data_IF_822155349865
#
_entry.id   IF_822155349865
#
_cell.length_a   1.000
_cell.length_b   1.000
_cell.length_c   1.000
_cell.angle_alpha   90.00
_cell.angle_beta   90.00
_cell.angle_gamma   90.00
#
_symmetry.space_group_name_H-M   'P 1'
#
loop_
_entity.id
_entity.type
_entity.pdbx_description
1 polymer ?
#
# COMPACT_ATOMS: atom_id res chain seq x y z
N UNK A 1 -80.56 -16.23 22.16
CA UNK A 1 -79.96 -17.63 22.10
C UNK A 1 -78.30 -16.97 21.39
N UNK A 2 -77.06 -17.49 21.61
CA UNK A 2 -75.64 -17.26 21.49
C UNK A 2 -75.49 -15.93 20.60
N UNK A 3 -74.63 -15.63 21.81
CA UNK A 3 -72.82 -15.73 21.35
C UNK A 3 -72.67 -15.84 20.36
N UNK A 4 -71.90 -14.46 19.85
CA UNK A 4 -70.09 -14.73 19.30
C UNK A 4 -69.52 -13.57 19.20
N UNK A 5 -68.38 -13.41 20.52
CA UNK A 5 -66.97 -13.04 19.97
C UNK A 5 -66.76 -11.33 19.43
N UNK A 6 -66.30 -10.54 20.71
CA UNK A 6 -65.28 -9.69 20.46
C UNK A 6 -64.22 -10.13 19.68
N UNK A 7 -63.78 -8.92 18.53
CA UNK A 7 -62.60 -9.29 18.38
C UNK A 7 -61.91 -7.62 17.92
N UNK A 8 -61.05 -7.54 18.78
CA UNK A 8 -60.10 -6.16 18.63
C UNK A 8 -59.32 -6.20 17.65
N UNK A 9 -59.12 -5.97 16.53
CA UNK A 9 -58.42 -5.51 15.40
C UNK A 9 -57.06 -4.53 16.17
N UNK A 10 -56.13 -4.94 16.71
CA UNK A 10 -54.93 -3.80 17.20
C UNK A 10 -54.61 -3.54 15.72
N UNK A 11 -54.26 -2.70 15.22
CA UNK A 11 -53.20 -1.70 14.14
C UNK A 11 -52.11 -1.48 14.83
N UNK A 12 -51.16 -2.61 14.64
CA UNK A 12 -49.72 -2.34 14.59
C UNK A 12 -49.02 -1.62 13.87
N UNK A 13 -49.00 -0.33 14.00
CA UNK A 13 -48.19 0.88 13.05
C UNK A 13 -47.10 0.66 13.36
N UNK A 14 -45.98 -0.36 12.53
CA UNK A 14 -44.95 -0.34 12.75
C UNK A 14 -44.38 0.63 12.04
N UNK A 15 -43.79 1.73 12.92
CA UNK A 15 -42.89 2.70 13.10
C UNK A 15 -41.47 2.04 12.33
N UNK A 16 -41.40 2.38 11.30
CA UNK A 16 -40.33 1.68 10.02
C UNK A 16 -39.39 2.92 10.70
N UNK A 17 -38.32 2.88 11.73
CA UNK A 17 -36.99 3.56 12.12
C UNK A 17 -36.78 3.87 10.78
N UNK A 18 -36.69 4.56 9.73
CA UNK A 18 -35.83 5.22 8.69
C UNK A 18 -34.74 5.86 9.05
N UNK A 19 -33.66 4.35 10.08
CA UNK A 19 -32.26 5.04 10.42
C UNK A 19 -31.62 5.67 9.54
N UNK A 20 -31.69 7.39 9.50
CA UNK A 20 -31.15 8.48 8.71
C UNK A 20 -29.44 7.93 8.48
N UNK A 21 -29.11 7.33 7.24
CA UNK A 21 -28.08 7.02 6.93
C UNK A 21 -27.95 8.53 6.38
N UNK A 22 -26.55 9.54 7.32
CA UNK A 22 -26.07 10.29 6.58
C UNK A 22 -25.87 10.21 5.27
N UNK A 23 -26.48 10.84 4.45
CA UNK A 23 -26.26 11.03 2.75
C UNK A 23 -24.84 11.78 2.72
N UNK A 24 -23.97 10.62 2.24
CA UNK A 24 -22.36 10.81 1.31
C UNK A 24 -22.94 11.65 0.28
N UNK A 25 -22.57 12.82 -0.12
CA UNK A 25 -22.79 13.37 -1.08
C UNK A 25 -22.10 12.78 -1.74
N UNK A 26 -20.95 11.65 -1.89
CA UNK A 26 -19.74 10.97 -2.61
C UNK A 26 -19.91 9.77 -3.04
N UNK A 27 -20.14 9.41 -4.43
CA UNK A 27 -20.73 7.87 -4.46
C UNK A 27 -19.72 7.57 -5.74
N UNK A 28 -19.37 6.06 -5.82
CA UNK A 28 -19.50 5.13 -7.09
C UNK A 28 -20.65 4.68 -7.17
N UNK A 29 -21.44 4.83 -9.08
CA UNK A 29 -22.21 4.27 -9.65
C UNK A 29 -21.91 3.70 -10.56
N UNK A 30 -22.34 2.21 -10.39
CA UNK A 30 -21.61 1.29 -11.33
C UNK A 30 -22.57 1.21 -12.45
N UNK A 31 -22.40 1.00 -13.81
CA UNK A 31 -23.32 0.26 -14.78
C UNK A 31 -22.55 -0.91 -15.43
N UNK A 32 -23.60 -2.11 -14.90
CA UNK A 32 -22.98 -3.68 -15.36
C UNK A 32 -23.58 -3.60 -16.66
N UNK A 33 -22.95 -3.81 -17.88
CA UNK A 33 -23.48 -4.56 -19.01
C UNK A 33 -23.52 -5.92 -18.89
N UNK A 34 -25.18 -6.19 -19.15
CA UNK A 34 -25.40 -7.76 -19.24
C UNK A 34 -25.91 -8.25 -17.75
N UNK A 35 -24.88 -7.21 -16.53
CA UNK A 35 -25.49 -8.54 -15.10
C UNK A 35 -26.99 -8.77 -15.29
N UNK A 36 -27.54 -9.62 -13.88
CA UNK A 36 -28.66 -10.05 -13.60
C UNK A 36 -29.27 -8.91 -12.61
N UNK A 37 -29.94 -8.54 -12.43
CA UNK A 37 -30.31 -7.96 -11.30
C UNK A 37 -30.53 -8.64 -10.30
N UNK A 38 -30.09 -8.42 -9.04
CA UNK A 38 -29.99 -9.16 -7.52
C UNK A 38 -28.45 -9.38 -7.31
N UNK A 39 -27.42 -9.44 -8.51
CA UNK A 39 -26.02 -9.85 -8.21
C UNK A 39 -26.15 -8.95 -7.15
N UNK A 40 -24.42 -9.72 -6.26
CA UNK A 40 -23.99 -8.81 -5.13
C UNK A 40 -22.44 -8.43 -5.84
N UNK A 41 -22.57 -7.19 -5.24
CA UNK A 41 -20.88 -6.78 -6.14
C UNK A 41 -20.34 -5.90 -4.61
N UNK A 42 -18.58 -6.49 -4.83
CA UNK A 42 -18.00 -5.71 -3.68
C UNK A 42 -17.39 -4.87 -4.31
N UNK A 43 -17.07 -3.41 -3.39
CA UNK A 43 -15.99 -2.55 -3.54
C UNK A 43 -15.03 -2.49 -2.66
N UNK A 44 -14.06 -2.98 -2.99
CA UNK A 44 -12.84 -2.30 -1.98
C UNK A 44 -11.94 -1.67 -1.84
N UNK A 45 -11.18 -1.00 -0.97
CA UNK A 45 -10.13 0.21 -1.45
C UNK A 45 -8.82 -0.44 -0.39
N UNK A 46 -7.82 0.17 -0.84
CA UNK A 46 -6.32 -0.33 -0.38
C UNK A 46 -6.32 0.24 1.19
N UNK A 47 -7.71 1.29 1.47
CA UNK A 47 -6.93 1.84 3.19
C UNK A 47 -8.17 1.05 3.98
N UNK A 48 -9.57 0.26 3.04
CA UNK A 48 -10.04 -0.01 4.11
C UNK A 48 -10.42 -1.47 3.56
N UNK A 49 -9.62 -2.51 4.28
CA UNK A 49 -9.96 -4.10 4.05
C UNK A 49 -11.53 -4.40 4.20
N UNK A 50 -11.95 -3.74 4.14
CA UNK A 50 -13.75 -3.74 4.17
C UNK A 50 -13.81 -3.83 3.55
N UNK A 51 -14.77 -4.49 2.65
CA UNK A 51 -15.85 -4.40 1.15
C UNK A 51 -16.79 -3.54 1.84
N UNK A 52 -17.09 -2.86 0.86
CA UNK A 52 -18.41 -2.47 0.79
C UNK A 52 -19.14 -3.17 -0.22
N UNK A 53 -20.41 -3.24 0.05
CA UNK A 53 -21.01 -4.07 -0.45
C UNK A 53 -22.77 -3.64 -1.65
N UNK A 54 -22.69 -4.09 -2.18
CA UNK A 54 -23.92 -3.27 -3.47
C UNK A 54 -24.67 -4.28 -4.09
N UNK A 55 -25.83 -4.47 -4.25
CA UNK A 55 -26.97 -5.18 -5.03
C UNK A 55 -26.91 -4.36 -6.59
N UNK A 56 -26.55 -5.48 -7.77
CA UNK A 56 -27.22 -4.74 -8.61
C UNK A 56 -28.80 -4.65 -9.12
N UNK A 57 -28.82 -3.30 -9.05
CA UNK A 57 -30.53 -2.98 -9.11
C UNK A 57 -30.74 -1.99 -10.70
N UNK A 58 -31.64 -2.69 -11.79
CA UNK A 58 -31.43 -2.03 -12.81
C UNK A 58 -30.36 -1.97 -13.26
N UNK A 59 -29.28 -2.87 -13.88
CA UNK A 59 -27.98 -3.14 -14.10
C UNK A 59 -27.02 -2.09 -13.28
N UNK A 60 -27.58 -1.11 -12.40
CA UNK A 60 -26.81 -0.58 -11.45
C UNK A 60 -26.54 -0.82 -10.31
N UNK A 61 -25.23 -0.87 -9.86
CA UNK A 61 -25.12 -0.93 -8.13
C UNK A 61 -24.34 0.70 -7.67
N UNK A 62 -24.43 1.17 -6.56
CA UNK A 62 -24.23 2.62 -5.74
C UNK A 62 -23.60 2.05 -4.69
N UNK A 63 -22.10 2.62 -4.59
CA UNK A 63 -21.34 2.75 -3.65
C UNK A 63 -21.55 3.98 -2.31
N UNK A 64 -21.49 4.10 -1.02
CA UNK A 64 -21.37 5.32 -0.72
C UNK A 64 -19.99 5.75 -0.09
N UNK A 65 -19.65 6.53 -0.88
CA UNK A 65 -17.88 6.53 0.01
C UNK A 65 -17.74 7.45 0.67
N UNK A 66 -17.41 7.79 1.89
CA UNK A 66 -16.83 8.72 3.20
C UNK A 66 -16.31 9.80 2.57
N UNK A 67 -16.51 10.80 2.96
CA UNK A 67 -16.02 12.45 2.43
C UNK A 67 -14.32 11.96 2.76
N UNK A 68 -14.21 12.23 1.30
CA UNK A 68 -12.32 11.97 1.58
C UNK A 68 -11.94 13.62 1.91
N UNK A 69 -11.35 13.90 2.94
CA UNK A 69 -10.39 15.41 2.47
C UNK A 69 -9.43 15.00 2.25
N UNK A 70 -9.16 15.90 1.06
CA UNK A 70 -8.15 15.87 0.53
C UNK A 70 -7.12 14.45 -0.25
N UNK A 71 -8.00 13.50 -0.40
CA UNK A 71 -7.41 12.20 -0.43
C UNK A 71 -7.55 11.91 -1.84
N UNK A 72 -6.75 10.72 -2.45
CA UNK A 72 -6.90 9.48 -3.46
C UNK A 72 -7.18 8.54 -2.83
N UNK A 73 -7.75 7.41 -3.57
CA UNK A 73 -7.57 5.98 -2.82
C UNK A 73 -7.88 5.49 -4.49
N UNK A 74 -7.61 3.88 -4.28
CA UNK A 74 -7.50 2.76 -5.60
C UNK A 74 -8.85 1.83 -4.59
N UNK A 75 -9.57 1.67 -6.14
CA UNK A 75 -10.99 0.54 -5.62
C UNK A 75 -11.05 -0.35 -7.14
N UNK A 76 -10.87 -1.30 -6.15
CA UNK A 76 -11.48 -2.52 -6.57
C UNK A 76 -12.97 -3.11 -6.63
N UNK A 77 -13.22 -3.89 -7.80
CA UNK A 77 -14.42 -4.24 -8.24
C UNK A 77 -14.58 -5.72 -8.17
N UNK A 78 -15.52 -6.85 -7.46
CA UNK A 78 -15.52 -8.08 -7.72
C UNK A 78 -16.76 -8.59 -7.45
N UNK A 79 -17.35 -9.57 -8.10
CA UNK A 79 -18.97 -10.52 -8.23
C UNK A 79 -18.48 -10.91 -6.60
N UNK A 80 -20.08 -11.32 -5.60
CA UNK A 80 -19.46 -12.13 -4.87
C UNK A 80 -19.45 -13.42 -5.16
N UNK A 81 -18.56 -14.37 -4.63
CA UNK A 81 -17.89 -15.55 -5.00
C UNK A 81 -16.97 -15.64 -6.26
N UNK A 82 -16.69 -14.53 -6.81
CA UNK A 82 -15.47 -14.73 -8.14
C UNK A 82 -14.10 -14.17 -6.80
N UNK A 83 -13.02 -15.51 -7.29
CA UNK A 83 -11.76 -14.84 -6.91
C UNK A 83 -11.09 -13.94 -7.79
N UNK A 84 -11.61 -14.39 -8.92
CA UNK A 84 -10.75 -13.21 -9.98
C UNK A 84 -11.09 -11.45 -9.14
N UNK A 85 -10.58 -10.72 -8.39
CA UNK A 85 -11.05 -9.08 -8.33
C UNK A 85 -10.61 -8.43 -9.41
N UNK A 86 -11.26 -7.80 -9.98
CA UNK A 86 -11.18 -7.09 -11.39
C UNK A 86 -10.30 -5.19 -10.51
N UNK A 87 -9.28 -5.47 -10.77
CA UNK A 87 -8.24 -4.18 -10.41
C UNK A 87 -8.44 -3.20 -11.42
N UNK A 88 -9.56 -2.30 -10.69
CA UNK A 88 -9.82 -0.80 -11.01
C UNK A 88 -8.54 -0.17 -10.57
N UNK A 89 -7.74 1.05 -11.15
CA UNK A 89 -7.23 1.90 -9.93
C UNK A 89 -7.94 2.97 -10.42
N UNK A 90 -8.70 3.45 -9.51
CA UNK A 90 -9.81 4.35 -9.98
C UNK A 90 -8.97 5.50 -9.04
N UNK A 91 -8.98 6.74 -10.30
CA UNK A 91 -8.36 8.24 -9.36
C UNK A 91 -9.41 8.92 -8.97
N UNK A 92 -9.15 9.11 -7.80
CA UNK A 92 -10.74 9.95 -7.65
C UNK A 92 -10.28 11.12 -6.53
N UNK A 93 -11.10 12.54 -6.80
CA UNK A 93 -10.72 13.46 -5.74
C UNK A 93 -12.41 13.47 -5.58
N UNK A 94 -12.10 13.88 -4.21
CA UNK A 94 -13.34 13.50 -3.46
C UNK A 94 -14.26 14.78 -3.90
N UNK A 95 -14.39 15.22 -4.79
CA UNK A 95 -15.18 16.68 -4.63
C UNK A 95 -16.33 16.25 -6.59
N UNK A 96 -16.15 15.17 -6.63
CA UNK A 96 -17.17 14.67 -8.06
C UNK A 96 -17.48 13.43 -7.69
N UNK A 97 -18.70 12.90 -8.27
CA UNK A 97 -19.32 11.51 -8.46
C UNK A 97 -18.81 10.92 -9.54
N UNK A 98 -18.29 9.44 -8.95
CA UNK A 98 -17.71 8.60 -9.86
C UNK A 98 -18.87 7.83 -10.65
N UNK A 99 -18.93 7.44 -12.40
CA UNK A 99 -19.54 7.18 -13.02
C UNK A 99 -18.85 5.57 -13.74
N UNK A 100 -19.13 4.71 -13.66
CA UNK A 100 -18.57 3.62 -14.01
C UNK A 100 -19.55 2.88 -15.02
N UNK A 101 -19.14 2.49 -16.51
CA UNK A 101 -19.59 1.33 -17.17
C UNK A 101 -18.74 -0.24 -17.32
N UNK A 102 -19.31 -1.18 -16.88
CA UNK A 102 -18.58 -2.10 -17.10
C UNK A 102 -18.86 -3.02 -18.26
N UNK A 103 -18.29 -3.82 -18.86
CA UNK A 103 -18.72 -4.57 -19.74
C UNK A 103 -18.85 -5.97 -18.95
N UNK A 104 -19.68 -6.73 -19.51
CA UNK A 104 -20.23 -8.53 -18.70
C UNK A 104 -18.99 -9.08 -17.89
N UNK A 105 -17.76 -8.75 -18.81
CA UNK A 105 -16.49 -9.66 -18.42
C UNK A 105 -15.61 -9.69 -17.21
N UNK A 106 -16.11 -7.82 -17.61
CA UNK A 106 -15.35 -7.11 -16.66
C UNK A 106 -13.54 -6.71 -17.76
N UNK A 107 -13.95 -7.05 -18.93
CA UNK A 107 -12.85 -6.39 -19.81
C UNK A 107 -12.44 -5.27 -19.94
N UNK A 108 -13.74 -4.89 -20.08
CA UNK A 108 -13.57 -3.24 -20.50
C UNK A 108 -14.59 -2.30 -19.44
N UNK A 109 -13.81 -0.93 -19.34
CA UNK A 109 -14.62 -0.02 -19.09
C UNK A 109 -14.91 1.43 -19.61
N UNK A 110 -15.48 2.45 -18.86
CA UNK A 110 -15.38 4.10 -19.18
C UNK A 110 -15.59 4.39 -17.97
N UNK A 111 -14.78 5.24 -17.22
CA UNK A 111 -15.16 6.38 -16.38
C UNK A 111 -15.67 7.62 -16.67
N UNK A 112 -16.65 8.26 -15.97
CA UNK A 112 -16.99 9.19 -16.24
C UNK A 112 -17.33 9.66 -14.71
N UNK A 113 -17.40 11.70 -14.83
CA UNK A 113 -17.49 12.13 -13.32
C UNK A 113 -16.22 12.72 -12.73
N UNK A 114 -15.37 11.70 -12.99
CA UNK A 114 -14.03 12.33 -12.65
C UNK A 114 -13.21 13.18 -13.60
N UNK A 115 -12.41 14.23 -12.92
CA UNK A 115 -11.86 15.06 -13.58
C UNK A 115 -10.85 14.58 -14.66
N UNK A 116 -10.13 13.34 -14.16
CA UNK A 116 -9.13 13.09 -15.37
C UNK A 116 -9.84 11.40 -15.74
N UNK A 117 -11.39 11.27 -15.75
CA UNK A 117 -11.90 10.45 -16.44
C UNK A 117 -11.33 9.95 -17.94
N UNK A 118 -10.78 11.06 -18.62
CA UNK A 118 -10.41 10.98 -20.20
C UNK A 118 -9.01 10.12 -20.04
N UNK A 119 -8.38 10.48 -19.42
CA UNK A 119 -6.92 10.22 -19.27
C UNK A 119 -6.68 8.69 -18.69
N UNK A 120 -7.59 8.59 -17.72
CA UNK A 120 -7.54 7.13 -16.92
C UNK A 120 -8.29 6.60 -18.00
N UNK A 121 -9.47 6.67 -18.68
CA UNK A 121 -10.18 5.67 -20.11
C UNK A 121 -8.95 5.60 -21.34
N UNK A 122 -8.38 6.24 -21.85
CA UNK A 122 -6.96 6.13 -22.31
C UNK A 122 -6.21 5.33 -22.11
N UNK A 123 -5.52 5.14 -20.80
CA UNK A 123 -4.63 4.29 -20.78
C UNK A 123 -5.37 2.68 -20.32
N UNK A 124 -6.71 2.64 -19.60
CA UNK A 124 -6.87 1.59 -19.64
C UNK A 124 -7.55 0.86 -21.24
N UNK A 125 -7.39 1.66 -22.13
CA UNK A 125 -8.11 1.51 -23.36
C UNK A 125 -6.69 0.64 -24.06
N UNK A 126 -5.73 1.23 -23.88
CA UNK A 126 -4.26 1.06 -24.71
C UNK A 126 -4.03 -0.46 -24.12
N UNK A 127 -3.58 -0.58 -22.48
CA UNK A 127 -3.39 -1.91 -21.55
C UNK A 127 -4.85 -3.39 -22.37
N UNK A 128 -6.25 -2.58 -22.62
CA UNK A 128 -7.35 -3.31 -23.33
C UNK A 128 -6.29 -4.32 -24.40
N UNK A 129 -6.16 -2.99 -25.54
CA UNK A 129 -5.89 -3.54 -26.70
C UNK A 129 -4.09 -4.67 -26.63
N UNK A 130 -3.54 -4.05 -25.81
CA UNK A 130 -2.22 -4.92 -25.66
C UNK A 130 -2.80 -6.39 -25.23
N UNK A 131 -3.64 -6.32 -24.22
CA UNK A 131 -4.14 -7.85 -23.48
C UNK A 131 -4.78 -8.39 -24.84
N UNK A 132 -5.65 -8.07 -25.15
CA UNK A 132 -6.21 -8.77 -26.65
C UNK A 132 -4.97 -9.47 -27.22
N UNK A 133 -4.07 -8.59 -27.54
CA UNK A 133 -2.88 -8.92 -28.54
C UNK A 133 -2.26 -10.46 -28.11
N UNK A 134 -2.35 -10.49 -26.84
CA UNK A 134 -1.06 -11.32 -26.39
C UNK A 134 -2.15 -12.54 -25.91
N UNK A 135 -3.56 -12.71 -25.95
CA UNK A 135 -4.53 -13.73 -26.27
C UNK A 135 -4.47 -14.11 -27.60
N UNK A 136 -4.47 -13.60 -28.15
CA UNK A 136 -4.51 -13.79 -29.60
C UNK A 136 -3.23 -14.88 -29.65
N UNK A 137 -2.09 -14.35 -29.49
CA UNK A 137 -0.73 -15.01 -29.63
C UNK A 137 -0.62 -16.24 -28.63
N UNK A 138 -1.41 -16.08 -27.39
CA UNK A 138 -1.29 -17.21 -26.63
C UNK A 138 -2.52 -18.05 -27.13
N UNK A 139 -3.45 -17.79 -27.66
CA UNK A 139 -4.32 -18.73 -28.63
C UNK A 139 -3.52 -19.33 -29.60
N UNK A 140 -3.08 -18.54 -30.85
CA UNK A 140 -2.16 -19.13 -31.73
C UNK A 140 -0.91 -20.10 -31.13
N UNK A 141 -0.55 -19.99 -30.14
CA UNK A 141 0.78 -20.78 -29.55
C UNK A 141 0.12 -22.22 -29.21
N UNK A 142 -1.06 -21.87 -28.68
CA UNK A 142 -1.81 -23.36 -28.71
C UNK A 142 -2.29 -23.68 -29.29
N UNK A 143 -2.78 -23.60 -30.53
CA UNK A 143 -3.29 -24.01 -31.64
C UNK A 143 -2.23 -24.53 -32.50
N UNK A 144 -1.18 -24.04 -32.58
CA UNK A 144 -0.13 -25.02 -33.56
C UNK A 144 0.41 -25.95 -33.16
N UNK A 145 0.71 -26.48 -34.42
CA UNK A 145 1.44 -28.35 -34.49
C UNK A 145 3.04 -28.25 -34.97
N UNK A 146 2.67 -27.26 -35.84
CA UNK A 146 4.75 -27.32 -36.26
C UNK A 146 5.31 -26.54 -35.34
N UNK A 147 6.97 -26.77 -34.95
CA UNK A 147 7.77 -26.89 -34.27
C UNK A 147 8.44 -25.56 -34.15
N UNK A 148 7.77 -24.74 -35.76
CA UNK A 148 9.18 -23.64 -35.77
C UNK A 148 8.10 -22.32 -36.02
N UNK A 149 6.89 -22.51 -36.24
CA UNK A 149 5.92 -21.46 -36.03
C UNK A 149 5.54 -21.44 -34.05
N UNK A 150 5.16 -22.91 -33.63
CA UNK A 150 5.55 -22.49 -32.30
C UNK A 150 6.49 -21.70 -31.31
N UNK A 151 8.17 -21.95 -32.07
CA UNK A 151 9.11 -21.35 -31.25
C UNK A 151 8.94 -19.65 -32.00
N UNK A 152 8.73 -19.51 -33.25
CA UNK A 152 8.51 -17.97 -32.99
C UNK A 152 7.37 -17.27 -32.71
N UNK A 153 6.14 -18.14 -32.30
CA UNK A 153 5.18 -17.38 -31.38
C UNK A 153 5.77 -17.43 -29.75
N UNK A 154 6.47 -18.24 -29.36
CA UNK A 154 6.97 -18.21 -28.07
C UNK A 154 7.71 -17.30 -28.25
N UNK A 155 9.12 -17.03 -28.82
CA UNK A 155 9.55 -15.70 -28.89
C UNK A 155 8.53 -14.14 -29.12
N UNK A 156 7.71 -14.16 -29.66
CA UNK A 156 6.59 -13.14 -29.91
C UNK A 156 5.96 -12.65 -28.38
N UNK A 157 5.59 -14.30 -27.70
CA UNK A 157 5.00 -13.65 -26.42
C UNK A 157 5.97 -13.61 -24.74
N UNK A 158 7.37 -13.76 -25.52
CA UNK A 158 8.40 -13.38 -24.60
C UNK A 158 8.54 -11.98 -24.57
N UNK A 159 8.31 -11.68 -26.15
CA UNK A 159 8.72 -10.03 -26.57
C UNK A 159 7.57 -9.32 -26.11
N UNK A 160 6.53 -9.72 -25.54
CA UNK A 160 5.10 -9.06 -25.38
C UNK A 160 5.09 -8.56 -23.89
N UNK A 161 6.24 -9.18 -23.05
CA UNK A 161 6.57 -8.39 -21.81
C UNK A 161 7.18 -7.03 -21.89
N UNK A 162 8.14 -6.62 -22.76
CA UNK A 162 8.26 -5.56 -22.88
C UNK A 162 7.34 -4.41 -23.50
N UNK A 163 6.80 -4.86 -24.68
CA UNK A 163 6.03 -4.01 -24.92
C UNK A 163 4.74 -3.54 -24.02
N UNK A 164 4.10 -4.40 -22.96
CA UNK A 164 3.24 -4.02 -21.77
C UNK A 164 4.31 -2.82 -21.39
N UNK A 165 5.63 -3.41 -20.59
CA UNK A 165 6.01 -2.42 -20.10
C UNK A 165 6.54 -1.24 -20.50
N UNK A 166 6.61 -1.16 -21.72
CA UNK A 166 7.33 0.21 -22.82
C UNK A 166 6.43 1.18 -22.97
N UNK A 167 4.70 0.86 -22.68
CA UNK A 167 3.35 1.42 -23.13
C UNK A 167 3.04 1.72 -21.23
N UNK A 168 3.51 1.50 -20.14
CA UNK A 168 3.61 2.03 -18.87
C UNK A 168 4.27 3.49 -18.82
N UNK A 169 5.75 2.70 -19.19
CA UNK A 169 6.62 4.21 -19.38
C UNK A 169 6.45 5.46 -20.01
N UNK A 170 5.83 4.86 -21.36
CA UNK A 170 5.32 6.19 -22.04
C UNK A 170 4.52 6.53 -22.23
N UNK A 171 3.36 6.34 -21.69
CA UNK A 171 2.28 6.70 -21.16
C UNK A 171 2.52 7.46 -20.23
N UNK A 172 3.56 7.27 -19.03
CA UNK A 172 3.63 8.02 -17.55
C UNK A 172 4.52 9.34 -18.33
N UNK A 173 5.29 9.13 -19.31
CA UNK A 173 6.21 10.24 -20.10
C UNK A 173 5.64 11.69 -20.24
N UNK A 174 4.37 10.63 -21.64
CA UNK A 174 3.44 11.59 -22.35
C UNK A 174 2.67 12.39 -20.98
N UNK A 175 2.03 11.89 -20.08
CA UNK A 175 1.02 12.20 -19.44
C UNK A 175 1.77 12.73 -18.18
N UNK A 176 3.16 13.11 -18.03
CA UNK A 176 3.73 13.64 -17.26
C UNK A 176 3.54 14.60 -15.82
N UNK A 177 2.35 15.38 -16.02
CA UNK A 177 1.67 16.58 -15.22
C UNK A 177 0.36 15.95 -15.01
N UNK A 178 -0.37 14.61 -15.46
CA UNK A 178 -1.38 13.95 -15.16
C UNK A 178 -1.02 13.44 -13.60
N UNK A 179 -2.05 13.51 -12.34
CA UNK A 179 -2.32 13.08 -11.03
C UNK A 179 -2.44 11.58 -11.55
N UNK A 180 -2.90 10.87 -12.18
CA UNK A 180 -3.45 10.00 -12.61
C UNK A 180 -1.82 9.21 -12.93
N UNK A 181 -0.78 9.41 -13.93
CA UNK A 181 0.41 9.16 -13.82
C UNK A 181 1.50 8.80 -12.47
N UNK A 182 1.19 9.23 -10.77
CA UNK A 182 1.47 9.29 -10.16
C UNK A 182 0.71 7.74 -9.74
N UNK A 183 -0.37 7.33 -9.80
CA UNK A 183 -1.21 5.84 -9.86
C UNK A 183 -0.16 4.66 -10.73
N UNK A 184 -0.22 5.21 -12.16
CA UNK A 184 0.56 4.43 -12.91
C UNK A 184 1.91 3.97 -12.72
N UNK A 185 2.59 4.55 -12.75
CA UNK A 185 4.28 4.18 -11.86
C UNK A 185 3.74 3.47 -10.49
N UNK A 186 3.07 3.57 -9.26
CA UNK A 186 2.90 2.74 -8.58
C UNK A 186 2.60 1.28 -8.83
N UNK A 187 2.08 1.18 -9.65
CA UNK A 187 2.11 -0.62 -10.67
C UNK A 187 2.96 -0.78 -11.25
N UNK A 188 3.27 -0.16 -11.80
CA UNK A 188 5.04 -0.85 -12.42
C UNK A 188 5.95 -1.08 -11.10
N UNK A 189 5.92 -0.39 -10.11
CA UNK A 189 6.66 -0.85 -9.39
C UNK A 189 5.96 -2.54 -8.68
N UNK A 190 4.64 -2.29 -8.21
CA UNK A 190 3.99 -3.93 -7.86
C UNK A 190 4.41 -4.82 -8.64
N UNK A 191 4.30 -4.52 -10.04
CA UNK A 191 4.38 -5.43 -10.84
C UNK A 191 5.89 -5.73 -11.15
N UNK A 192 6.90 -5.41 -10.49
CA UNK A 192 8.61 -5.83 -10.22
C UNK A 192 9.16 -5.46 -12.14
N UNK A 193 8.27 -4.33 -12.90
CA UNK A 193 8.78 -3.89 -13.89
C UNK A 193 9.71 -2.86 -13.99
N UNK A 194 10.62 -3.10 -13.01
CA UNK A 194 11.49 -1.97 -12.53
C UNK A 194 12.95 -2.72 -13.26
N UNK A 195 13.43 -1.30 -13.85
CA UNK A 195 14.97 -1.44 -14.55
C UNK A 195 15.95 -0.32 -14.08
N UNK A 196 16.91 -0.29 -14.92
CA UNK A 196 18.22 1.23 -14.11
C UNK A 196 17.61 2.30 -15.18
N UNK A 197 16.79 1.72 -16.18
CA UNK A 197 15.97 2.83 -16.69
C UNK A 197 14.93 3.76 -16.52
N UNK A 198 14.31 3.58 -15.41
CA UNK A 198 13.17 4.08 -14.97
C UNK A 198 13.70 4.98 -13.50
N UNK A 199 14.90 5.06 -13.07
CA UNK A 199 15.51 5.91 -12.45
C UNK A 199 15.39 7.52 -12.71
N UNK A 200 15.86 7.40 -13.97
CA UNK A 200 15.43 8.61 -14.75
C UNK A 200 13.77 9.12 -14.91
N UNK A 201 13.41 8.70 -15.45
CA UNK A 201 11.80 8.62 -15.87
C UNK A 201 11.11 8.73 -14.62
N UNK A 202 10.98 8.04 -13.86
CA UNK A 202 10.22 7.69 -12.39
C UNK A 202 11.29 8.46 -11.25
N UNK A 203 11.99 9.31 -11.48
CA UNK A 203 12.75 10.57 -10.90
C UNK A 203 11.90 11.54 -11.21
N UNK A 204 11.87 11.54 -12.63
CA UNK A 204 11.61 12.97 -13.58
C UNK A 204 9.90 13.11 -12.89
N UNK A 205 9.10 12.30 -13.32
CA UNK A 205 7.63 12.45 -12.63
C UNK A 205 7.46 12.77 -11.68
N UNK A 206 8.21 11.83 -10.94
CA UNK A 206 7.87 11.55 -9.48
C UNK A 206 8.66 13.33 -8.78
N UNK A 207 9.77 13.83 -9.24
CA UNK A 207 9.81 15.16 -9.25
C UNK A 207 9.13 17.04 -9.49
N UNK A 208 8.61 16.01 -11.10
CA UNK A 208 7.25 17.11 -11.44
C UNK A 208 5.96 17.00 -10.71
N UNK A 209 5.49 15.78 -10.12
CA UNK A 209 4.46 15.54 -9.59
C UNK A 209 4.33 15.77 -8.01
N UNK A 210 5.65 16.08 -7.16
CA UNK A 210 6.05 16.27 -5.85
C UNK A 210 4.75 17.72 -5.23
N UNK A 211 4.95 18.31 -5.88
CA UNK A 211 3.29 19.60 -5.43
C UNK A 211 2.33 18.48 -5.05
N UNK A 212 1.68 17.45 -6.25
CA UNK A 212 0.45 17.14 -6.35
C UNK A 212 0.84 15.90 -5.58
N UNK A 213 1.67 15.29 -5.63
CA UNK A 213 1.63 13.60 -4.91
C UNK A 213 2.31 13.90 -3.27
N UNK A 214 2.53 14.93 -3.45
CA UNK A 214 3.19 15.26 -0.73
C UNK A 214 1.66 15.04 -0.51
N UNK A 215 0.72 14.10 -1.02
CA UNK A 215 -0.96 13.25 -0.65
C UNK A 215 -0.48 12.58 0.72
N UNK A 216 -1.01 12.80 1.76
CA UNK A 216 -0.92 11.69 2.95
C UNK A 216 -1.75 10.49 3.21
N UNK A 217 -1.81 9.88 1.35
CA UNK A 217 -2.42 8.64 1.03
C UNK A 217 -1.41 7.14 0.81
N UNK A 218 -2.62 6.44 1.12
CA UNK A 218 -1.82 4.91 1.13
C UNK A 218 -0.62 5.05 -0.07
N UNK A 219 -1.34 5.23 -1.12
CA UNK A 219 -0.28 5.11 -2.30
C UNK A 219 0.68 6.00 -2.83
N UNK A 220 0.49 7.50 -2.37
CA UNK A 220 1.70 8.54 -2.27
C UNK A 220 2.86 7.63 -1.18
N UNK A 221 2.57 7.19 -0.39
CA UNK A 221 3.25 6.32 1.02
C UNK A 221 4.04 5.29 0.08
N UNK A 222 3.45 4.56 -0.86
CA UNK A 222 3.23 3.37 -1.62
C UNK A 222 4.85 3.42 -2.11
N UNK A 223 3.89 5.03 -2.92
CA UNK A 223 5.32 5.66 -4.08
C UNK A 223 6.72 5.94 -3.46
N UNK A 224 6.64 6.61 -2.71
CA UNK A 224 7.52 7.71 -1.75
C UNK A 224 8.43 7.00 -1.07
N UNK A 225 7.72 5.59 -0.79
CA UNK A 225 9.00 4.25 -0.01
C UNK A 225 9.16 3.70 -0.91
N UNK A 226 8.95 3.50 -1.95
CA UNK A 226 9.22 2.87 -3.10
C UNK A 226 10.62 3.27 -3.45
N UNK A 227 10.24 4.85 -3.90
CA UNK A 227 11.48 6.05 -4.81
C UNK A 227 12.03 5.74 -3.44
N UNK A 228 12.51 6.15 -2.20
CA UNK A 228 13.16 5.86 -1.46
C UNK A 228 14.06 4.50 -1.52
N UNK A 229 13.80 3.61 -1.88
CA UNK A 229 14.41 2.47 -1.89
C UNK A 229 14.91 2.64 -3.16
N UNK A 230 15.10 3.14 -4.21
CA UNK A 230 16.28 3.99 -4.87
C UNK A 230 16.85 5.14 -4.71
N UNK A 231 16.49 6.13 -3.95
CA UNK A 231 16.90 7.35 -4.24
C UNK A 231 16.53 7.98 -2.58
N UNK A 232 17.93 8.41 -1.91
CA UNK A 232 17.57 9.26 -0.38
C UNK A 232 16.66 10.15 -0.62
N UNK A 233 16.98 11.05 -1.65
CA UNK A 233 16.21 12.21 -2.03
C UNK A 233 15.00 12.16 -1.87
N UNK A 234 14.15 11.36 -1.92
CA UNK A 234 12.53 10.44 -2.01
C UNK A 234 12.22 9.42 -0.50
N UNK A 235 13.21 9.63 -0.30
CA UNK A 235 12.75 9.18 1.52
C UNK A 235 12.13 10.21 2.49
N UNK A 236 11.33 9.61 3.04
CA UNK A 236 10.85 10.72 4.08
C UNK A 236 11.98 10.71 5.27
N UNK A 237 12.35 9.45 5.11
CA UNK A 237 13.42 10.07 6.99
C UNK A 237 14.89 9.53 6.26
N UNK A 238 15.43 10.70 5.54
CA UNK A 238 16.76 10.85 4.67
C UNK A 238 18.00 10.96 5.84
N UNK A 239 19.09 10.44 5.17
CA UNK A 239 20.20 10.78 6.23
C UNK A 239 20.84 12.15 6.22
N UNK A 240 21.15 12.90 7.09
CA UNK A 240 20.74 14.09 8.19
C UNK A 240 20.07 14.84 8.12
N UNK A 241 18.78 14.31 8.04
CA UNK A 241 17.36 14.34 8.96
C UNK A 241 17.35 14.45 10.14
N UNK A 242 16.25 14.88 10.70
CA UNK A 242 15.78 15.34 12.15
C UNK A 242 15.18 13.34 12.52
N UNK A 243 15.71 12.42 13.31
CA UNK A 243 14.77 11.52 13.53
C UNK A 243 13.21 11.65 14.15
N UNK A 244 12.25 11.22 13.50
CA UNK A 244 10.90 11.17 14.05
C UNK A 244 10.62 10.92 15.51
N UNK A 245 9.66 12.13 15.78
CA UNK A 245 9.46 11.98 17.31
C UNK A 245 8.91 10.36 17.64
N UNK A 246 9.12 9.54 19.05
CA UNK A 246 8.33 8.12 19.13
C UNK A 246 7.90 8.24 20.54
N UNK A 247 6.79 7.50 20.68
CA UNK A 247 6.60 7.02 22.08
C UNK A 247 5.90 5.56 21.87
N UNK A 248 6.90 4.69 23.05
CA UNK A 248 6.84 3.23 23.49
C UNK A 248 6.49 3.11 23.92
N UNK A 249 5.99 1.81 24.02
CA UNK A 249 5.85 0.92 25.55
C UNK A 249 7.08 -0.17 25.60
N UNK A 250 7.95 0.18 27.00
CA UNK A 250 8.50 -1.10 27.20
C UNK A 250 7.66 -2.75 27.28
N UNK A 251 8.24 -3.65 27.65
CA UNK A 251 7.82 -4.91 28.14
C UNK A 251 6.60 -4.87 29.48
N UNK A 252 6.87 -4.18 30.11
CA UNK A 252 6.44 -3.99 31.55
C UNK A 252 5.28 -2.61 31.54
N UNK A 253 5.35 -2.19 30.22
CA UNK A 253 4.42 -0.70 29.82
C UNK A 253 5.04 1.09 30.62
N UNK A 254 6.19 0.71 30.62
CA UNK A 254 6.96 2.35 30.96
C UNK A 254 6.99 2.54 29.60
N UNK A 255 6.73 4.07 29.51
CA UNK A 255 6.82 4.95 28.27
C UNK A 255 8.74 5.05 28.11
N UNK A 256 8.83 4.68 26.40
CA UNK A 256 10.35 5.09 26.41
C UNK A 256 9.71 6.19 25.01
N UNK A 257 11.01 7.15 24.71
CA UNK A 257 10.71 8.28 23.81
C UNK A 257 11.91 8.71 23.28
N UNK A 258 11.86 9.21 22.27
CA UNK A 258 13.42 9.30 21.71
C UNK A 258 14.03 10.90 22.79
N UNK A 259 13.43 11.29 22.96
CA UNK A 259 14.31 12.55 24.28
C UNK A 259 15.35 11.58 24.95
N UNK A 260 14.66 10.67 25.59
CA UNK A 260 15.65 10.31 26.41
C UNK A 260 16.96 9.36 26.50
N UNK A 261 17.16 9.50 25.01
CA UNK A 261 18.57 9.02 24.31
C UNK A 261 19.28 10.34 23.98
N UNK A 262 18.77 11.81 23.75
CA UNK A 262 19.74 12.75 23.74
C UNK A 262 21.03 13.05 24.54
N UNK A 263 21.47 13.34 24.29
CA UNK A 263 23.36 13.30 24.02
C UNK A 263 24.21 11.63 24.45
N UNK A 264 23.27 10.87 23.89
CA UNK A 264 23.84 9.78 23.20
C UNK A 264 23.54 9.36 21.54
N UNK A 265 24.50 8.63 21.07
CA UNK A 265 23.93 7.55 19.85
C UNK A 265 23.09 6.75 20.26
N UNK A 266 22.57 6.55 18.88
CA UNK A 266 21.16 5.62 19.20
C UNK A 266 20.88 4.49 18.30
N UNK A 267 20.84 3.42 17.99
CA UNK A 267 20.87 2.57 17.06
C UNK A 267 19.01 2.06 17.45
N UNK A 268 18.60 3.00 16.63
CA UNK A 268 16.58 2.30 16.48
C UNK A 268 16.47 0.68 15.52
N UNK A 269 16.23 -0.16 16.01
CA UNK A 269 16.37 -1.61 15.27
C UNK A 269 14.83 -1.73 15.06
N UNK A 270 14.31 -1.56 14.06
CA UNK A 270 12.61 -2.28 13.65
C UNK A 270 13.04 -3.62 13.46
N UNK A 271 12.17 -4.38 14.15
CA UNK A 271 12.25 -6.10 14.43
C UNK A 271 10.57 -6.87 14.01
N UNK A 272 10.97 -8.05 14.39
CA UNK A 272 9.79 -8.75 15.08
C UNK A 272 10.28 -10.09 15.39
N UNK A 273 9.49 -10.58 16.35
CA UNK A 273 9.53 -12.01 16.52
C UNK A 273 9.16 -13.17 15.89
N UNK A 274 8.62 -12.72 14.25
CA UNK A 274 8.17 -14.05 13.41
C UNK A 274 9.19 -13.45 12.34
N UNK A 275 10.42 -12.64 12.39
CA UNK A 275 11.11 -12.32 11.25
C UNK A 275 12.13 -12.81 11.29
N UNK A 276 12.44 -14.07 10.57
CA UNK A 276 13.39 -14.98 10.11
C UNK A 276 15.45 -13.98 10.67
N UNK A 277 14.95 -13.46 9.69
CA UNK A 277 16.99 -12.48 9.35
C UNK A 277 16.63 -11.74 10.89
N UNK A 278 15.91 -11.08 10.81
CA UNK A 278 15.91 -9.94 12.51
C UNK A 278 16.30 -11.13 13.50
N UNK A 279 16.21 -12.34 13.82
CA UNK A 279 16.42 -12.99 15.32
C UNK A 279 17.79 -13.30 14.68
N UNK A 280 18.28 -13.50 13.65
CA UNK A 280 19.35 -14.01 13.06
C UNK A 280 20.44 -13.04 13.60
N UNK A 281 20.08 -11.74 13.36
CA UNK A 281 21.41 -10.70 13.48
C UNK A 281 21.37 -10.37 14.82
N UNK A 282 20.35 -10.42 15.37
CA UNK A 282 20.24 -10.09 17.32
C UNK A 282 21.44 -10.50 17.81
N UNK A 283 22.21 -11.89 17.85
CA UNK A 283 23.84 -12.01 18.36
C UNK A 283 24.57 -10.75 17.95
N UNK A 284 24.76 -10.38 16.78
CA UNK A 284 25.71 -9.26 16.10
C UNK A 284 25.10 -7.99 16.75
N UNK A 285 23.62 -7.51 16.42
CA UNK A 285 23.61 -6.38 17.62
C UNK A 285 23.71 -6.29 19.17
N UNK A 286 23.80 -7.71 19.73
CA UNK A 286 24.53 -7.70 21.04
C UNK A 286 26.38 -7.45 20.81
N UNK A 287 26.48 -8.03 20.26
CA UNK A 287 28.31 -7.77 20.34
C UNK A 287 28.58 -6.41 19.80
N UNK A 288 27.42 -5.19 18.85
CA UNK A 288 27.58 -3.92 18.47
C UNK A 288 27.42 -3.49 19.74
N UNK A 289 26.57 -3.84 20.95
CA UNK A 289 25.92 -2.80 21.66
C UNK A 289 26.55 -3.06 23.12
N UNK A 290 27.56 -4.22 23.25
CA UNK A 290 28.58 -4.20 23.95
C UNK A 290 30.23 -3.69 24.06
N UNK A 291 30.09 -3.27 22.61
CA UNK A 291 30.90 -2.73 22.30
C UNK A 291 31.42 -1.28 22.18
N UNK A 292 30.08 -0.85 21.74
CA UNK A 292 29.58 0.32 21.41
C UNK A 292 29.15 1.36 23.05
N UNK A 293 28.48 0.65 23.82
CA UNK A 293 27.85 0.98 25.31
C UNK A 293 28.37 1.77 26.04
N UNK A 294 29.53 1.44 26.16
CA UNK A 294 30.77 2.22 27.03
C UNK A 294 31.13 3.75 26.55
N UNK A 295 30.51 3.92 24.95
CA UNK A 295 31.35 4.94 24.01
C UNK A 295 30.00 5.87 24.13
N UNK A 296 28.77 5.21 24.41
CA UNK A 296 27.51 6.20 24.67
C UNK A 296 26.35 5.68 23.59
N UNK A 297 26.79 4.37 23.20
CA UNK A 297 25.74 3.82 22.49
C UNK A 297 24.79 3.42 22.91
N UNK A 298 23.30 4.02 22.81
CA UNK A 298 22.28 2.95 22.93
C UNK A 298 21.48 2.02 22.20
N UNK A 299 21.12 1.08 22.41
CA UNK A 299 20.15 0.11 21.45
C UNK A 299 18.34 0.42 21.83
N UNK A 300 17.77 0.42 20.53
CA UNK A 300 16.25 0.36 21.16
C UNK A 300 15.72 -0.06 19.94
N UNK A 301 15.38 -1.83 19.98
CA UNK A 301 14.55 -2.32 19.62
C UNK A 301 13.24 -2.05 19.27
N UNK A 302 12.26 -1.45 18.69
CA UNK A 302 10.91 -1.71 18.47
C UNK A 302 10.59 -2.63 17.21
N UNK A 303 9.63 -3.33 18.24
CA UNK A 303 9.21 -4.48 17.58
C UNK A 303 7.30 -3.94 16.76
N UNK A 304 7.53 -4.81 15.73
CA UNK A 304 6.20 -4.78 15.13
C UNK A 304 5.79 -5.82 14.94
N UNK A 305 5.88 -6.76 15.99
CA UNK A 305 4.07 -7.22 16.22
C UNK A 305 2.82 -7.19 16.62
N UNK A 306 2.10 -7.91 16.75
CA UNK A 306 0.77 -7.38 17.34
C UNK A 306 0.28 -7.88 18.62
N UNK A 307 1.12 -9.35 18.99
CA UNK A 307 1.41 -10.36 20.06
C UNK A 307 2.35 -10.12 20.71
N UNK A 308 1.79 -9.71 22.64
CA UNK A 308 2.65 -8.56 23.34
C UNK A 308 3.31 -10.45 23.93
N UNK A 309 2.90 -11.06 23.94
CA UNK A 309 3.45 -12.77 24.44
C UNK A 309 4.67 -13.45 23.52
N UNK A 310 3.73 -12.98 22.03
CA UNK A 310 5.42 -14.17 20.87
C UNK A 310 6.51 -12.33 21.04
N UNK A 311 6.69 -11.20 21.42
CA UNK A 311 7.40 -10.51 21.40
C UNK A 311 8.19 -10.79 22.48
N UNK A 312 7.70 -10.71 23.79
CA UNK A 312 8.42 -10.87 25.20
C UNK A 312 9.51 -12.42 24.97
N UNK A 313 9.02 -13.88 24.52
CA UNK A 313 9.39 -14.76 24.27
C UNK A 313 10.79 -14.61 23.51
N UNK A 314 10.43 -13.67 22.32
CA UNK A 314 11.37 -13.58 21.64
C UNK A 314 12.70 -13.20 22.05
N UNK A 315 12.35 -11.80 22.98
CA UNK A 315 13.35 -11.30 23.95
C UNK A 315 14.01 -12.05 24.77
N UNK A 316 13.41 -12.69 25.45
CA UNK A 316 13.50 -13.32 26.65
C UNK A 316 15.18 -15.06 25.56
N UNK A 317 14.02 -15.49 24.44
CA UNK A 317 14.94 -16.41 23.27
C UNK A 317 16.54 -15.72 23.01
N UNK A 318 15.97 -14.63 22.70
CA UNK A 318 17.09 -13.85 22.14
C UNK A 318 18.27 -13.31 23.07
N UNK A 319 18.36 -13.01 24.27
CA UNK A 319 18.76 -12.87 25.15
C UNK A 319 18.69 -11.26 24.73
N UNK A 320 17.99 -10.29 24.52
CA UNK A 320 17.86 -8.72 23.76
C UNK A 320 18.10 -8.23 25.18
N UNK A 321 18.96 -7.46 25.46
CA UNK A 321 19.72 -7.12 26.67
C UNK A 321 19.30 -5.18 27.03
N UNK A 322 19.00 -4.70 25.55
CA UNK A 322 18.97 -3.61 25.35
C UNK A 322 17.06 -2.76 25.55
N UNK A 323 17.30 -1.74 25.22
CA UNK A 323 15.85 -1.38 25.61
C UNK A 323 14.90 -2.03 24.13
N UNK A 324 13.42 -2.65 24.79
CA UNK A 324 12.98 -3.21 23.43
C UNK A 324 11.43 -1.96 23.89
N UNK A 325 11.10 -1.38 22.71
CA UNK A 325 9.79 -1.05 22.58
C UNK A 325 8.50 -1.87 21.55
N UNK A 326 7.20 -1.39 21.65
CA UNK A 326 6.10 -2.02 20.82
C UNK A 326 5.49 -1.11 21.21
N UNK A 327 4.45 -0.28 20.05
CA UNK A 327 2.71 -0.22 20.16
C UNK A 327 1.99 -1.14 20.22
N UNK A 328 2.60 -2.62 19.23
CA UNK A 328 1.81 -3.44 19.41
C UNK A 328 0.47 -3.58 17.89
N UNK A 329 0.83 -2.76 17.16
CA UNK A 329 -0.13 -2.45 15.87
C UNK A 329 1.00 -3.18 14.75
N UNK A 330 2.04 -3.68 14.53
CA UNK A 330 2.24 -4.00 13.25
C UNK A 330 2.06 -2.87 12.27
N UNK A 331 2.12 -3.39 11.16
CA UNK A 331 1.55 -2.54 10.19
C UNK A 331 1.10 -1.30 9.97
N UNK A 332 0.27 -1.36 11.02
CA UNK A 332 -1.07 -0.17 11.59
C UNK A 332 0.53 0.58 12.35
N UNK A 333 0.96 0.55 12.96
CA UNK A 333 1.63 1.14 13.77
C UNK A 333 1.75 2.64 12.85
N UNK A 334 1.62 4.05 13.08
CA UNK A 334 2.39 5.06 13.04
C UNK A 334 3.62 5.35 12.84
N UNK A 335 4.33 5.14 14.00
CA UNK A 335 5.59 5.20 14.25
C UNK A 335 6.54 4.35 12.80
N UNK A 336 5.72 2.79 12.79
CA UNK A 336 6.15 2.14 11.61
C UNK A 336 6.27 3.09 10.24
N UNK A 337 4.99 4.09 10.04
CA UNK A 337 4.83 4.67 9.01
C UNK A 337 5.71 5.91 9.31
N UNK A 338 6.19 6.78 10.05
CA UNK A 338 7.18 7.39 10.14
C UNK A 338 8.18 7.39 9.82
N UNK A 339 9.31 5.81 10.25
CA UNK A 339 9.72 5.55 9.53
C UNK A 339 10.17 5.32 8.15
N UNK A 340 8.36 4.93 7.73
CA UNK A 340 8.62 4.57 6.36
C UNK A 340 9.07 2.64 6.27
N UNK A 341 8.43 1.83 7.24
CA UNK A 341 8.90 0.55 7.94
C UNK A 341 7.87 -0.24 7.05
N UNK A 342 8.44 -0.79 6.17
CA UNK A 342 7.71 -2.15 4.91
C UNK A 342 8.04 -3.12 5.54
N UNK A 343 9.88 -3.52 5.55
CA UNK A 343 10.29 -4.50 5.65
C UNK A 343 11.33 -4.11 7.18
N UNK A 344 10.93 -5.47 7.85
CA UNK A 344 12.55 -5.81 9.02
C UNK A 344 13.32 -6.64 8.35
N UNK A 345 14.57 -6.68 8.74
CA UNK A 345 14.84 -5.98 9.53
C UNK A 345 15.39 -4.02 9.22
N UNK A 346 15.23 -3.59 9.89
CA UNK A 346 15.51 -2.35 9.08
C UNK A 346 16.34 -1.47 10.14
N UNK A 347 17.47 -0.71 10.06
CA UNK A 347 17.99 -0.06 11.16
C UNK A 347 18.29 1.64 10.53
N UNK A 348 17.89 2.47 11.71
CA UNK A 348 18.49 3.65 11.88
C UNK A 348 19.87 4.35 13.23
N UNK A 349 21.20 4.88 12.68
CA UNK A 349 21.34 5.20 13.83
C UNK A 349 21.33 6.98 13.73
N UNK A 350 21.25 7.01 14.83
CA UNK A 350 20.84 8.97 15.15
C UNK A 350 21.88 9.30 16.07
N UNK A 351 22.07 10.25 15.87
CA UNK A 351 23.70 11.04 16.58
C UNK A 351 22.49 11.54 17.97
N UNK A 352 23.64 11.96 18.87
CA UNK A 352 23.45 12.75 20.26
C UNK A 352 22.05 13.89 19.54
N UNK A 353 22.59 14.89 18.59
CA UNK A 353 21.68 15.84 18.50
C UNK A 353 20.40 15.27 17.89
N UNK A 354 19.94 14.27 17.60
CA UNK A 354 18.84 13.69 17.27
C UNK A 354 18.45 13.45 15.96
N UNK A 355 20.04 13.35 14.85
CA UNK A 355 20.11 13.55 13.70
C UNK A 355 20.67 11.96 12.90
N UNK A 356 19.59 11.47 12.34
CA UNK A 356 20.25 10.14 10.95
C UNK A 356 21.65 10.03 10.58
N UNK A 357 22.05 9.63 11.18
CA UNK A 357 23.59 9.68 10.48
C UNK A 357 23.32 8.25 9.46
N UNK A 358 22.88 7.42 9.62
CA UNK A 358 23.01 6.07 8.34
C UNK A 358 21.45 5.20 8.96
N UNK A 359 20.87 4.47 7.79
CA UNK A 359 20.31 3.66 7.87
C UNK A 359 20.20 2.28 7.25
N UNK A 360 19.91 1.18 7.26
CA UNK A 360 19.97 0.18 6.58
C UNK A 360 19.11 -1.07 6.77
N UNK A 361 18.00 -0.69 5.69
CA UNK A 361 17.68 -1.57 5.05
C UNK A 361 17.98 -3.32 4.90
N UNK A 362 17.04 -4.40 5.64
CA UNK A 362 17.72 -5.69 5.83
C UNK A 362 18.97 -5.64 6.78
N UNK A 363 18.85 -4.61 7.28
CA UNK A 363 19.49 -4.78 8.52
C UNK A 363 20.79 -5.18 8.65
N UNK A 364 21.79 -4.64 7.85
CA UNK A 364 22.83 -4.94 7.64
C UNK A 364 23.59 -3.97 8.93
N UNK A 365 24.04 -4.85 9.90
CA UNK A 365 25.17 -4.14 10.97
C UNK A 365 26.33 -3.67 10.69
N UNK A 366 26.65 -4.25 9.88
CA UNK A 366 28.53 -3.42 9.43
C UNK A 366 28.84 -2.05 9.46
N UNK A 367 27.68 -2.01 8.07
CA UNK A 367 27.10 -0.87 7.24
C UNK A 367 27.15 0.22 8.40
N UNK A 368 26.48 -0.01 9.52
CA UNK A 368 26.34 0.71 10.62
C UNK A 368 27.58 0.96 11.02
N UNK A 369 27.93 0.16 11.93
CA UNK A 369 29.14 -0.06 12.81
C UNK A 369 30.32 0.55 12.16
N UNK A 370 30.46 0.60 10.88
CA UNK A 370 31.89 1.50 9.64
C UNK A 370 31.28 2.96 9.98
N UNK A 371 29.98 3.13 9.87
CA UNK A 371 29.55 4.56 9.99
C UNK A 371 29.88 5.13 11.41
N UNK A 372 29.13 4.42 12.53
CA UNK A 372 30.30 4.64 13.54
C UNK A 372 31.65 5.02 14.45
N UNK A 373 32.13 3.77 13.51
CA UNK A 373 33.54 3.66 13.90
C UNK A 373 34.24 5.06 13.00
N UNK A 374 34.07 5.31 11.94
CA UNK A 374 34.50 6.35 11.16
C UNK A 374 34.11 7.91 12.14
N UNK A 375 33.22 8.12 12.85
CA UNK A 375 32.89 9.01 13.64
C UNK A 375 33.23 9.33 15.20
N UNK A 376 33.50 8.38 15.26
CA UNK A 376 34.22 8.18 16.58
C UNK A 376 35.75 8.05 16.70
N UNK A 377 36.26 7.83 15.59
CA UNK A 377 37.71 8.09 15.66
C UNK A 377 38.32 9.40 15.39
#
# INVERSE_FOLDING_TARGET
MSIYKFLFVFSTASLLTCTSFSQSNYYIEVDFEGAKNSDTVYLSSNKNMNRDSAFIKNKKARFSLAKMEDEWDNYSIAYKGQEREFYMLLFHNAQSNIKLTVDKEFRQWTISGDSNAAEQNEFYQGLFTLGGERQLLEKQLSETTDSIHAQALKNEVNSFEKRFKDYYVNWVLQHNKSPFSVLVIGTMIDQSYITRSLDTVAANCFDKLLPQAKMNNYTARLMQSAFASYSEKYSIVPVNAKAPTFLVKDTIGNDIKLEQFKGKWLLIDFWASWCGPCRQNNPLLKEFFEKYHNKGLEVLSISMDTNSEQWKKAIIKDKMTWHQGSDLLGQKSSLGQSYQIRAVPHYFLVSPEGIIVTKSVGGDIHAVEETLKQILQ
#
